data_IF_331624582250
#
_entry.id   IF_331624582250
#
_cell.length_a   1.000
_cell.length_b   1.000
_cell.length_c   1.000
_cell.angle_alpha   90.00
_cell.angle_beta   90.00
_cell.angle_gamma   90.00
#
_symmetry.space_group_name_H-M   'P 1'
#
loop_
_entity.id
_entity.type
_entity.pdbx_description
1 polymer ?
#
# COMPACT_ATOMS: atom_id res chain seq x y z
N UNK A 1 14.03 3.78 -8.78
CA UNK A 1 14.06 2.44 -8.13
C UNK A 1 12.99 2.77 -7.02
N UNK A 2 11.79 2.77 -6.81
CA UNK A 2 10.65 3.17 -5.41
C UNK A 2 11.00 2.03 -4.74
N UNK A 3 11.58 1.87 -4.32
CA UNK A 3 11.17 0.92 -3.09
C UNK A 3 11.28 2.14 -1.32
N UNK A 4 9.95 2.40 -1.43
CA UNK A 4 9.99 3.84 -0.69
C UNK A 4 10.07 4.00 0.51
N UNK A 5 9.63 2.47 1.15
CA UNK A 5 9.75 2.26 2.85
C UNK A 5 10.65 1.07 2.83
N UNK A 6 10.26 -0.09 2.45
CA UNK A 6 10.78 -1.22 2.28
C UNK A 6 10.41 -1.97 4.06
N UNK A 7 9.31 -2.10 3.95
CA UNK A 7 8.29 -2.70 5.47
C UNK A 7 7.43 -3.96 5.16
N UNK A 8 7.49 -4.60 5.68
CA UNK A 8 6.74 -6.04 5.73
C UNK A 8 5.53 -6.10 4.81
N UNK A 9 4.93 -4.60 5.86
CA UNK A 9 3.05 -4.57 5.67
C UNK A 9 3.23 -3.30 4.68
N UNK A 10 4.03 -2.77 3.67
CA UNK A 10 3.88 -2.29 2.51
C UNK A 10 4.23 -3.07 1.22
N UNK A 11 3.47 -2.72 0.10
CA UNK A 11 3.25 -3.31 -0.96
C UNK A 11 4.46 -2.67 -1.27
N UNK A 12 5.44 -3.81 -1.96
CA UNK A 12 6.89 -3.76 -2.78
C UNK A 12 6.33 -2.84 -4.31
N UNK A 13 6.68 -2.01 -4.40
CA UNK A 13 7.15 -1.57 -5.55
C UNK A 13 8.16 -1.89 -6.55
N UNK A 14 8.13 -2.82 -8.01
CA UNK A 14 8.87 -2.84 -8.89
C UNK A 14 9.59 -1.56 -9.41
N UNK A 15 8.37 -1.33 -10.29
CA UNK A 15 9.07 -0.48 -11.37
C UNK A 15 7.45 0.56 -11.63
N UNK A 16 7.54 1.85 -12.52
CA UNK A 16 6.25 2.80 -12.57
C UNK A 16 6.91 3.32 -13.77
N UNK A 17 6.09 2.68 -15.00
CA UNK A 17 6.85 3.83 -16.21
C UNK A 17 5.24 4.05 -17.16
N UNK A 18 5.49 4.76 -18.27
CA UNK A 18 3.98 4.93 -19.23
C UNK A 18 3.78 3.61 -19.98
N UNK A 19 3.17 3.24 -20.49
CA UNK A 19 2.52 2.91 -21.69
C UNK A 19 2.66 3.83 -23.19
N UNK A 20 2.99 3.31 -24.06
CA UNK A 20 3.32 4.47 -25.09
C UNK A 20 1.45 4.97 -25.50
N UNK A 21 0.56 4.98 -25.11
CA UNK A 21 -0.57 5.46 -25.17
C UNK A 21 -0.26 6.92 -23.85
N UNK A 22 0.94 6.65 -23.17
CA UNK A 22 0.45 7.87 -21.90
C UNK A 22 0.16 7.82 -20.28
N UNK A 23 -0.72 6.49 -20.98
CA UNK A 23 -0.74 6.06 -19.46
C UNK A 23 0.05 5.70 -18.46
N UNK A 24 -0.24 5.74 -17.00
CA UNK A 24 0.90 5.39 -16.42
C UNK A 24 0.58 3.90 -15.37
N UNK A 25 1.48 2.93 -15.24
CA UNK A 25 1.26 1.46 -14.58
C UNK A 25 2.40 1.52 -13.83
N UNK A 26 1.94 0.62 -12.83
CA UNK A 26 2.79 0.14 -11.40
C UNK A 26 2.88 -1.36 -11.58
N UNK A 27 4.45 -1.66 -11.61
CA UNK A 27 4.51 -2.94 -11.63
C UNK A 27 4.58 -2.99 -9.81
N UNK A 28 4.49 -4.17 -9.00
CA UNK A 28 4.16 -4.26 -8.01
C UNK A 28 4.36 -5.87 -7.28
N UNK A 29 4.80 -6.25 -6.31
CA UNK A 29 4.72 -7.47 -5.92
C UNK A 29 3.37 -8.17 -5.97
N UNK A 30 2.86 -9.58 -6.32
CA UNK A 30 1.59 -10.06 -6.45
C UNK A 30 1.45 -10.43 -5.00
N UNK A 31 0.20 -10.26 -4.88
CA UNK A 31 -0.85 -10.49 -3.43
C UNK A 31 -1.95 -11.34 -3.85
N UNK A 32 -1.35 -12.66 -3.33
CA UNK A 32 -2.76 -13.67 -3.42
C UNK A 32 -3.38 -13.42 -1.81
N UNK A 33 -4.51 -12.70 -2.12
CA UNK A 33 -5.45 -12.13 -1.09
C UNK A 33 -6.39 -11.51 -1.47
N UNK A 34 -7.47 -11.40 -0.64
CA UNK A 34 -8.28 -9.76 -1.20
C UNK A 34 -8.12 -8.42 -0.25
N UNK A 35 -8.90 -7.27 -0.77
CA UNK A 35 -9.26 -6.41 0.29
C UNK A 35 -9.91 -6.69 1.77
N UNK A 36 -9.13 -5.33 2.64
CA UNK A 36 -10.14 -5.26 3.80
C UNK A 36 -11.19 -5.29 3.70
N UNK A 37 -11.78 -4.22 2.95
CA UNK A 37 -13.58 -3.97 2.33
C UNK A 37 -14.03 -5.04 2.09
N UNK A 38 -13.60 -5.96 1.40
CA UNK A 38 -14.06 -7.37 0.73
C UNK A 38 -14.67 -8.05 1.76
N UNK A 39 -13.33 -8.25 2.69
CA UNK A 39 -12.99 -8.78 4.08
C UNK A 39 -14.51 -8.27 5.59
N UNK A 40 -14.39 -7.17 5.29
CA UNK A 40 -15.54 -6.57 6.48
C UNK A 40 -16.76 -6.39 5.92
N UNK A 41 -17.09 -6.73 4.67
CA UNK A 41 -18.44 -6.74 4.18
C UNK A 41 -19.35 -7.94 5.33
N UNK A 42 -17.81 -8.73 6.06
CA UNK A 42 -19.22 -9.16 6.80
C UNK A 42 -18.10 -8.84 8.49
N UNK A 43 -19.37 -9.32 9.31
CA UNK A 43 -18.84 -8.81 10.89
C UNK A 43 -17.20 -9.38 11.10
N UNK A 44 -16.11 -8.95 11.37
CA UNK A 44 -14.83 -8.75 11.53
C UNK A 44 -15.07 -9.67 13.39
N UNK A 45 -14.33 -10.61 13.86
CA UNK A 45 -14.10 -10.75 14.98
C UNK A 45 -12.97 -9.23 15.64
N UNK A 46 -13.70 -9.46 16.92
CA UNK A 46 -12.89 -8.33 17.74
C UNK A 46 -11.27 -8.46 17.67
N UNK A 47 -11.03 -9.67 17.97
CA UNK A 47 -9.37 -10.22 17.73
C UNK A 47 -8.64 -10.23 16.75
N UNK A 48 -9.15 -10.61 15.90
CA UNK A 48 -9.12 -10.21 14.01
C UNK A 48 -8.79 -8.78 13.53
N UNK A 49 -9.83 -8.29 13.98
CA UNK A 49 -9.76 -6.81 13.32
C UNK A 49 -8.26 -5.76 14.36
N UNK A 50 -7.98 -6.17 15.41
CA UNK A 50 -7.47 -5.56 16.38
C UNK A 50 -5.57 -6.50 15.83
N UNK A 51 -5.53 -7.14 15.19
CA UNK A 51 -4.45 -7.86 14.66
C UNK A 51 -4.48 -7.42 13.31
N UNK A 52 -5.54 -6.91 12.19
CA UNK A 52 -5.08 -6.48 10.90
C UNK A 52 -4.84 -4.53 11.02
N UNK A 53 -5.19 -3.86 12.50
CA UNK A 53 -5.29 -2.77 12.37
C UNK A 53 -4.17 -2.02 13.10
N UNK A 54 -3.21 -3.16 13.99
CA UNK A 54 -2.21 -3.05 14.42
C UNK A 54 -1.14 -3.43 13.05
N UNK A 55 -1.26 -4.05 12.20
CA UNK A 55 -0.30 -4.30 11.19
C UNK A 55 -0.34 -3.07 9.78
N UNK A 56 -1.54 -2.01 9.70
CA UNK A 56 -1.48 -0.76 9.19
C UNK A 56 -0.70 0.00 9.81
N UNK A 57 -1.08 0.05 11.06
CA UNK A 57 -0.21 0.88 12.44
C UNK A 57 1.42 0.93 12.36
N UNK A 58 1.58 -0.28 11.91
CA UNK A 58 3.16 -0.31 11.89
C UNK A 58 3.60 0.02 10.44
N UNK A 59 2.85 -0.46 9.01
CA UNK A 59 2.93 0.25 8.16
C UNK A 59 2.99 2.16 7.78
N UNK A 60 1.98 2.11 8.64
CA UNK A 60 1.79 3.84 8.85
C UNK A 60 3.54 4.40 9.84
N UNK A 61 3.41 3.78 10.99
CA UNK A 61 4.39 3.99 11.64
C UNK A 61 5.71 4.12 10.64
N UNK A 62 6.34 3.13 10.00
CA UNK A 62 7.35 3.15 8.96
C UNK A 62 7.34 3.65 7.99
N UNK A 63 6.25 4.51 7.63
CA UNK A 63 6.39 5.50 6.57
C UNK A 63 6.34 6.64 6.91
N UNK A 64 5.61 7.39 8.55
CA UNK A 64 6.19 8.22 9.28
C UNK A 64 7.43 8.79 9.63
N UNK A 65 7.92 7.35 9.66
CA UNK A 65 9.58 7.98 10.27
C UNK A 65 10.03 8.11 9.10
N UNK A 66 9.97 7.73 7.54
CA UNK A 66 10.61 8.55 6.56
C UNK A 66 9.85 9.65 5.86
N UNK A 67 8.93 10.39 7.01
CA UNK A 67 8.25 11.53 6.67
C UNK A 67 7.40 11.65 5.54
N UNK A 68 7.29 10.49 5.05
CA UNK A 68 5.71 10.07 4.45
C UNK A 68 4.59 9.98 4.94
N UNK A 69 3.59 10.91 4.43
CA UNK A 69 2.29 10.68 4.91
C UNK A 69 1.08 10.00 3.83
N UNK A 70 0.10 8.97 4.39
CA UNK A 70 -0.32 8.07 3.12
C UNK A 70 -1.73 9.09 2.68
N UNK A 71 -2.19 10.04 3.87
CA UNK A 71 -3.21 10.94 3.06
C UNK A 71 -5.03 10.07 2.84
N UNK A 72 -4.49 8.54 2.82
CA UNK A 72 -5.97 8.12 2.38
C UNK A 72 -6.26 6.97 2.80
N UNK A 73 -6.16 6.61 3.74
CA UNK A 73 -6.62 5.77 4.77
C UNK A 73 -7.51 5.06 5.06
N UNK A 74 -8.06 3.79 4.26
CA UNK A 74 -9.34 2.99 4.23
C UNK A 74 -9.33 1.69 3.52
N UNK A 75 -9.99 1.05 3.79
CA UNK A 75 -10.08 -0.20 4.02
C UNK A 75 -10.13 -1.02 2.51
N UNK A 76 -10.13 -0.12 1.50
CA UNK A 76 -9.71 -0.65 -0.20
C UNK A 76 -8.42 -0.14 -0.42
N UNK A 77 -7.85 0.94 0.52
CA UNK A 77 -6.22 0.38 0.12
C UNK A 77 -5.12 -0.41 1.20
N UNK A 78 -6.03 -1.34 1.89
CA UNK A 78 -5.53 -2.61 2.83
C UNK A 78 -5.82 -3.83 1.93
N UNK A 79 -4.59 -4.42 1.64
CA UNK A 79 -4.64 -5.61 1.59
C UNK A 79 -4.60 -6.62 2.15
N UNK A 80 -5.44 -8.08 2.65
CA UNK A 80 -5.04 -9.05 3.29
C UNK A 80 -5.08 -10.16 2.45
N UNK A 81 -3.26 -10.81 3.07
CA UNK A 81 -2.63 -11.75 2.28
C UNK A 81 -2.49 -13.01 3.57
N UNK A 82 -2.50 -14.43 2.92
CA UNK A 82 -1.89 -14.96 3.86
C UNK A 82 -0.56 -15.61 4.11
N UNK A 83 0.06 -15.47 4.86
CA UNK A 83 1.57 -16.07 5.09
C UNK A 83 1.64 -17.62 4.56
N UNK A 84 3.18 -18.26 4.83
CA UNK A 84 3.28 -19.17 4.55
C UNK A 84 2.54 -20.43 6.19
N UNK A 85 2.90 -19.68 6.60
CA UNK A 85 1.73 -20.34 8.45
C UNK A 85 0.32 -20.25 7.99
N UNK A 86 -0.35 -19.79 7.63
CA UNK A 86 -1.76 -19.51 7.34
C UNK A 86 -2.39 -18.43 8.19
N UNK A 87 -1.01 -17.42 8.74
CA UNK A 87 -1.57 -16.49 9.54
C UNK A 87 -1.93 -15.12 8.88
N UNK A 88 -3.23 -14.12 9.24
CA UNK A 88 -3.23 -13.09 8.36
C UNK A 88 -1.90 -12.34 8.04
N UNK A 89 -1.38 -11.50 7.13
CA UNK A 89 -0.74 -10.22 6.77
C UNK A 89 -1.47 -9.27 5.83
N UNK A 90 -0.70 -7.78 6.46
CA UNK A 90 -1.47 -6.80 6.08
C UNK A 90 -0.43 -6.12 4.66
N UNK A 91 -0.72 -5.87 3.53
CA UNK A 91 -0.14 -4.94 2.64
C UNK A 91 -0.61 -3.75 2.72
N UNK A 92 -0.17 -2.48 2.96
CA UNK A 92 -1.22 -1.39 2.79
C UNK A 92 -0.37 -0.72 1.40
N UNK A 93 -1.61 -0.41 0.40
CA UNK A 93 -1.31 -0.15 -0.81
C UNK A 93 -1.44 1.49 -0.56
N UNK A 94 -1.24 2.00 -2.13
CA UNK A 94 -1.39 3.04 -2.39
C UNK A 94 -1.12 4.54 -1.66
N UNK A 95 0.03 4.94 -1.28
CA UNK A 95 0.72 6.35 -1.04
C UNK A 95 0.73 7.02 -1.58
N UNK A 96 -0.75 7.31 -2.23
CA UNK A 96 -1.34 8.68 -2.75
C UNK A 96 0.23 9.09 -4.15
N UNK A 97 0.20 7.66 -4.84
CA UNK A 97 1.40 7.84 -5.52
C UNK A 97 0.62 9.53 -6.41
N UNK A 98 -0.71 9.56 -6.89
CA UNK A 98 -1.03 10.32 -7.52
C UNK A 98 -0.38 12.12 -6.66
N UNK A 99 0.05 12.31 -6.04
CA UNK A 99 0.69 13.59 -5.18
C UNK A 99 2.20 13.57 -5.32
N UNK A 100 2.88 12.23 -5.35
CA UNK A 100 4.42 12.10 -5.72
C UNK A 100 4.40 12.79 -7.66
N UNK A 101 3.27 12.37 -8.19
CA UNK A 101 3.01 12.74 -9.42
C UNK A 101 3.12 14.41 -9.77
N UNK A 102 1.97 14.73 -8.96
CA UNK A 102 2.24 16.21 -9.55
C UNK A 102 3.73 16.48 -8.88
N UNK A 103 5.06 16.59 -8.09
CA UNK A 103 5.82 17.12 -7.83
C UNK A 103 6.88 16.84 -8.87
N UNK A 104 6.60 15.45 -10.19
CA UNK A 104 8.22 15.22 -10.74
C UNK A 104 7.62 16.35 -11.59
N UNK A 105 6.32 16.98 -12.20
CA UNK A 105 6.14 17.88 -13.22
C UNK A 105 6.38 19.54 -13.08
N UNK A 106 7.18 20.06 -11.70
CA UNK A 106 7.93 21.12 -11.61
C UNK A 106 9.46 21.31 -11.48
N UNK A 107 10.10 20.07 -12.17
CA UNK A 107 11.51 20.12 -12.47
C UNK A 107 11.73 20.20 -13.81
N UNK A 108 11.25 20.63 -14.84
CA UNK A 108 11.60 20.69 -16.30
C UNK A 108 11.41 21.99 -16.69
N UNK A 109 12.57 23.30 -16.04
CA UNK A 109 12.59 24.54 -16.35
C UNK A 109 14.17 24.84 -16.67
N UNK A 110 15.03 24.30 -17.65
CA UNK A 110 16.19 24.68 -18.15
C UNK A 110 16.12 23.94 -19.63
#
# INVERSE_FOLDING_TARGET
MVNLIGHENIVRIFDMNRLATGEWYLVMEYLPGQMLSELAARPLDERAARHLLGQVLDALEAAHARGIVHRDVKPENVFVVRRADGTPAVKLLDFGIAHFFQGAHAGCRT
#
